data_IF_120773378678
#
_entry.id   IF_120773378678
#
_cell.length_a   1.000
_cell.length_b   1.000
_cell.length_c   1.000
_cell.angle_alpha   90.00
_cell.angle_beta   90.00
_cell.angle_gamma   90.00
#
_symmetry.space_group_name_H-M   'P 1'
#
loop_
_entity.id
_entity.type
_entity.pdbx_description
1 polymer ?
#
# COMPACT_ATOMS: atom_id res chain seq x y z
N UNK A 1 -12.22 25.50 8.14
CA UNK A 1 -11.30 24.98 7.41
C UNK A 1 -10.42 23.34 8.75
N UNK A 2 -10.09 22.49 8.05
CA UNK A 2 -9.70 21.75 8.74
C UNK A 2 -8.42 21.65 8.38
N UNK A 3 -6.96 22.10 8.83
CA UNK A 3 -5.68 21.40 8.23
C UNK A 3 -5.10 19.97 8.54
N UNK A 4 -5.23 19.12 7.90
CA UNK A 4 -4.62 17.91 8.44
C UNK A 4 -3.18 17.76 8.13
N UNK A 5 -2.27 17.78 9.27
CA UNK A 5 -0.52 17.48 8.89
C UNK A 5 -0.51 15.98 9.96
N UNK A 6 -0.42 14.80 9.22
CA UNK A 6 -0.20 13.34 10.46
C UNK A 6 1.19 12.57 9.19
N UNK A 7 1.03 11.77 9.99
CA UNK A 7 1.82 10.72 9.48
C UNK A 7 1.30 9.31 8.53
N UNK A 8 0.21 9.81 8.23
CA UNK A 8 -0.72 8.88 7.58
C UNK A 8 -0.97 7.35 7.74
N UNK A 9 -1.84 6.82 8.52
CA UNK A 9 -2.11 5.38 8.71
C UNK A 9 -1.92 4.81 10.24
N UNK A 10 -2.99 4.46 10.82
CA UNK A 10 -2.79 3.49 11.88
C UNK A 10 -3.25 2.10 11.22
N UNK A 11 -1.75 1.35 11.19
CA UNK A 11 -1.69 0.14 11.11
C UNK A 11 -0.36 -0.57 11.29
N UNK A 12 -0.08 -1.62 12.43
CA UNK A 12 1.01 -1.76 12.40
C UNK A 12 2.12 -2.55 11.10
N UNK A 13 1.51 -2.35 10.10
CA UNK A 13 2.51 -2.65 8.91
C UNK A 13 3.11 -1.87 8.50
N UNK A 14 3.81 -0.68 8.08
CA UNK A 14 4.28 0.15 7.36
C UNK A 14 4.80 -0.24 6.43
N UNK A 15 4.80 -2.17 5.43
CA UNK A 15 5.43 -2.82 5.10
C UNK A 15 4.60 -3.59 4.08
N UNK A 16 3.61 -3.03 4.17
CA UNK A 16 2.76 -3.69 2.55
C UNK A 16 3.17 -2.21 1.89
N UNK A 17 3.10 -2.31 0.49
CA UNK A 17 3.16 -0.99 -1.09
C UNK A 17 2.12 -0.56 -1.21
N UNK A 18 0.92 -0.59 -0.16
CA UNK A 18 -0.50 -0.13 -0.45
C UNK A 18 -0.85 0.68 1.34
N UNK A 19 0.34 0.63 1.71
CA UNK A 19 0.72 2.32 2.60
C UNK A 19 -0.20 3.23 1.91
N UNK A 20 -1.17 3.84 2.47
CA UNK A 20 -1.81 5.27 2.43
C UNK A 20 -1.35 5.49 0.89
N UNK A 21 -2.09 5.19 -0.48
CA UNK A 21 -2.57 6.61 -1.44
C UNK A 21 -3.34 7.12 -1.23
N UNK A 22 -3.46 8.24 0.19
CA UNK A 22 -4.69 9.14 0.23
C UNK A 22 -3.98 10.12 -0.87
N UNK A 23 -4.60 9.84 -2.20
CA UNK A 23 -4.91 10.95 -3.10
C UNK A 23 -5.12 12.52 -2.02
N UNK A 24 -4.01 13.49 -1.96
CA UNK A 24 -3.94 14.66 -1.35
C UNK A 24 -5.36 15.25 -1.89
N UNK A 25 -5.98 16.28 -0.27
CA UNK A 25 -7.01 17.37 -1.21
C UNK A 25 -6.32 17.98 -1.62
N UNK A 26 -6.27 17.96 -3.39
CA UNK A 26 -5.37 18.76 -4.13
C UNK A 26 -6.04 20.15 -4.25
N UNK A 27 -5.51 20.91 -3.48
CA UNK A 27 -5.51 22.78 -3.77
C UNK A 27 -5.73 23.04 -5.11
N UNK A 28 -5.77 23.70 -5.95
CA UNK A 28 -5.59 24.20 -7.33
C UNK A 28 -3.66 24.25 -7.03
N UNK A 29 -2.98 23.45 -7.66
CA UNK A 29 -1.08 23.79 -7.67
C UNK A 29 -1.30 23.25 -8.78
N UNK A 30 -0.36 24.33 -9.28
CA UNK A 30 0.41 24.53 -10.19
C UNK A 30 1.64 23.24 -10.54
N UNK A 31 2.10 23.79 -11.80
CA UNK A 31 3.20 22.28 -12.62
C UNK A 31 4.44 22.04 -10.61
N UNK A 32 4.31 20.79 -10.33
CA UNK A 32 5.60 20.37 -10.07
C UNK A 32 5.60 19.47 -9.02
N UNK A 33 4.54 18.52 -8.21
CA UNK A 33 5.17 18.22 -7.37
C UNK A 33 4.63 16.67 -7.55
N UNK A 34 5.27 15.83 -8.15
CA UNK A 34 5.14 14.17 -8.89
C UNK A 34 5.25 13.44 -8.15
N UNK A 35 3.85 12.97 -7.00
CA UNK A 35 3.58 11.94 -5.85
C UNK A 35 1.94 11.36 -6.43
N UNK A 36 1.80 12.04 -7.66
CA UNK A 36 0.61 10.47 -8.54
C UNK A 36 1.63 10.04 -9.49
N UNK A 37 1.01 8.52 -9.60
CA UNK A 37 1.04 7.93 -10.90
C UNK A 37 0.68 8.88 -11.89
N UNK A 38 1.99 8.75 -12.89
CA UNK A 38 1.68 9.46 -14.11
C UNK A 38 0.20 8.77 -14.89
N UNK A 39 0.08 8.08 -14.67
CA UNK A 39 -1.57 7.79 -15.43
C UNK A 39 -2.81 7.75 -14.53
N UNK A 40 -2.86 8.95 -13.93
CA UNK A 40 -3.96 9.29 -12.93
C UNK A 40 -3.91 11.13 -12.77
N UNK A 41 -2.73 11.45 -13.65
CA UNK A 41 -3.01 12.99 -13.98
C UNK A 41 -4.27 13.21 -15.02
N UNK A 42 -4.84 14.04 -14.47
CA UNK A 42 -5.99 14.46 -15.24
C UNK A 42 -5.49 15.10 -16.77
N UNK A 43 -5.57 14.79 -17.52
CA UNK A 43 -5.60 15.36 -18.76
C UNK A 43 -5.71 16.63 -19.10
N UNK A 44 -6.60 17.26 -18.43
CA UNK A 44 -6.47 18.75 -17.73
C UNK A 44 -6.01 18.41 -15.94
N UNK A 45 -5.24 19.91 -16.17
CA UNK A 45 -3.70 20.01 -15.12
C UNK A 45 -4.59 20.72 -13.94
N UNK A 46 -6.06 20.02 -13.49
CA UNK A 46 -6.94 21.01 -12.09
C UNK A 46 -7.23 19.74 -11.62
N UNK A 47 -7.08 19.57 -10.20
CA UNK A 47 -8.11 18.26 -9.05
C UNK A 47 -8.75 19.22 -8.45
N UNK A 48 -9.86 18.97 -8.70
CA UNK A 48 -10.74 19.84 -7.50
C UNK A 48 -10.45 19.89 -5.89
N UNK A 49 -10.28 20.99 -5.14
CA UNK A 49 -10.48 20.69 -3.87
C UNK A 49 -11.36 20.58 -2.82
N UNK A 50 -11.30 20.99 -1.80
CA UNK A 50 -12.70 20.77 -0.59
C UNK A 50 -13.49 21.64 -1.19
N UNK A 51 -14.83 21.22 -1.12
CA UNK A 51 -16.08 21.70 -1.32
C UNK A 51 -17.22 21.71 -0.37
N UNK A 52 -18.11 22.27 -0.51
CA UNK A 52 -19.41 21.51 0.35
C UNK A 52 -20.55 20.76 -0.30
N UNK A 53 -20.09 19.90 -1.81
CA UNK A 53 -20.68 18.61 -2.53
C UNK A 53 -19.41 17.85 -2.08
N UNK A 54 -18.43 18.19 -1.87
CA UNK A 54 -17.33 16.85 -1.16
C UNK A 54 -15.81 17.98 -0.02
N UNK A 55 -16.41 17.14 0.92
CA UNK A 55 -15.60 18.24 1.96
C UNK A 55 -14.07 18.02 1.89
N UNK A 56 -14.03 16.41 1.79
CA UNK A 56 -12.48 16.08 2.07
C UNK A 56 -11.88 16.33 0.11
N UNK A 57 -12.32 17.19 -0.97
CA UNK A 57 -11.53 17.28 -1.68
C UNK A 57 -11.47 16.19 -2.74
N UNK A 58 -10.31 15.53 -3.60
CA UNK A 58 -10.12 14.26 -4.58
C UNK A 58 -9.78 13.75 -3.08
N UNK A 59 -9.67 11.95 -3.44
CA UNK A 59 -10.73 11.63 -4.16
C UNK A 59 -12.17 11.93 -4.00
N UNK A 60 -12.96 11.58 -4.69
CA UNK A 60 -14.77 11.94 -4.01
C UNK A 60 -14.81 11.02 -2.77
N UNK A 61 -15.72 11.46 -2.21
CA UNK A 61 -16.27 10.62 -0.96
C UNK A 61 -16.85 9.29 -1.33
N UNK A 62 -16.81 8.28 -0.73
CA UNK A 62 -15.61 8.66 0.89
C UNK A 62 -14.20 8.85 0.78
N UNK A 63 -13.59 8.90 -0.67
CA UNK A 63 -11.67 9.13 -0.52
C UNK A 63 -11.19 7.28 -0.62
N UNK A 64 -10.43 7.80 -0.29
CA UNK A 64 -9.08 6.52 -0.23
C UNK A 64 -8.76 6.38 1.39
N UNK A 65 -8.89 5.60 2.29
CA UNK A 65 -8.19 5.35 3.76
C UNK A 65 -7.73 4.23 3.56
N UNK A 66 -6.91 4.43 4.91
CA UNK A 66 -5.57 2.82 5.32
C UNK A 66 -6.93 2.35 6.45
N UNK A 67 -8.03 2.74 6.26
CA UNK A 67 -8.94 2.07 7.24
C UNK A 67 -9.85 1.27 6.22
N UNK A 68 -11.14 0.44 6.85
CA UNK A 68 -12.00 -0.11 5.95
C UNK A 68 -12.73 0.73 5.74
N UNK A 69 -13.08 1.83 5.78
CA UNK A 69 -14.10 3.14 5.08
C UNK A 69 -13.21 4.45 5.99
N UNK A 70 -14.54 4.99 6.12
CA UNK A 70 -14.26 6.81 6.55
C UNK A 70 -12.81 6.95 7.73
N UNK A 71 -11.51 7.46 7.54
CA UNK A 71 -11.34 7.60 8.76
C UNK A 71 -11.21 8.59 9.31
N UNK A 72 -10.86 9.56 10.72
CA UNK A 72 -11.18 10.33 11.36
C UNK A 72 -11.34 11.78 10.93
N UNK A 73 -10.49 12.15 10.15
CA UNK A 73 -10.18 13.51 9.30
C UNK A 73 -11.92 13.11 8.43
N UNK A 74 -12.31 12.35 7.52
CA UNK A 74 -13.83 11.77 6.78
C UNK A 74 -14.73 11.96 7.71
N UNK A 75 -14.57 11.40 8.89
CA UNK A 75 -16.02 11.73 9.58
C UNK A 75 -15.97 12.92 10.26
N UNK A 76 -14.99 13.76 10.75
CA UNK A 76 -14.76 14.98 11.21
C UNK A 76 -15.54 16.14 9.72
N UNK A 77 -15.37 16.03 8.94
CA UNK A 77 -15.63 16.72 7.69
C UNK A 77 -17.35 16.42 6.96
N UNK A 78 -17.59 15.12 7.48
CA UNK A 78 -18.94 14.61 7.01
C UNK A 78 -19.92 14.22 8.34
N UNK A 79 -19.58 13.91 8.92
CA UNK A 79 -20.57 13.03 9.99
C UNK A 79 -20.65 13.52 11.67
N UNK A 80 -19.55 14.03 12.04
CA UNK A 80 -19.08 14.77 13.38
C UNK A 80 -19.34 15.99 13.10
N UNK A 81 -19.37 16.99 12.31
CA UNK A 81 -19.21 18.28 12.11
C UNK A 81 -20.71 19.21 12.08
N UNK A 82 -21.19 19.95 13.13
CA UNK A 82 -22.12 20.52 13.09
C UNK A 82 -22.42 21.77 12.25
N UNK A 83 -21.26 22.31 11.73
CA UNK A 83 -21.18 23.03 10.51
C UNK A 83 -20.39 22.69 9.49
N UNK A 84 -20.28 23.15 8.12
CA UNK A 84 -19.50 22.92 7.42
C UNK A 84 -17.74 23.19 7.41
N UNK A 85 -17.70 22.11 7.41
CA UNK A 85 -16.01 21.07 7.38
C UNK A 85 -14.84 20.92 6.28
N UNK A 86 -14.18 21.99 5.76
CA UNK A 86 -13.46 21.18 4.77
C UNK A 86 -12.42 20.69 5.38
N UNK A 87 -12.03 19.93 4.99
CA UNK A 87 -10.92 18.90 5.41
C UNK A 87 -9.55 19.20 4.17
N UNK A 88 -8.68 20.03 4.27
CA UNK A 88 -7.20 20.30 3.78
C UNK A 88 -6.14 19.13 4.55
N UNK A 89 -5.75 17.94 3.79
CA UNK A 89 -5.01 17.01 3.97
C UNK A 89 -3.53 16.74 3.23
N UNK A 90 -2.89 17.38 4.32
CA UNK A 90 -1.23 17.46 3.78
C UNK A 90 -0.25 16.27 4.09
N UNK A 91 -1.02 15.30 4.77
CA UNK A 91 -0.72 14.45 5.60
C UNK A 91 -0.03 13.19 4.67
N UNK A 92 1.07 12.32 5.33
CA UNK A 92 2.03 11.79 4.29
C UNK A 92 2.38 10.23 5.11
N UNK A 93 2.10 9.21 4.77
CA UNK A 93 2.12 7.51 5.18
C UNK A 93 3.56 7.79 5.03
N UNK A 94 4.11 7.25 6.39
CA UNK A 94 5.30 7.06 6.86
C UNK A 94 6.34 8.05 7.46
N UNK A 95 5.90 9.14 7.28
CA UNK A 95 6.27 10.65 7.89
C UNK A 95 6.85 10.21 9.27
N UNK A 96 8.27 11.14 9.32
CA UNK A 96 8.75 11.69 10.39
C UNK A 96 8.33 13.00 10.54
N UNK A 97 8.90 13.13 11.40
CA UNK A 97 8.92 14.94 12.46
C UNK A 97 10.23 15.95 11.14
N UNK A 98 11.48 14.92 11.67
CA UNK A 98 12.32 15.12 10.59
C UNK A 98 13.47 13.89 10.96
N UNK A 99 13.58 13.66 9.06
CA UNK A 99 14.49 12.78 8.48
C UNK A 99 16.08 13.35 9.08
N UNK A 100 16.63 14.39 9.70
CA UNK A 100 17.59 14.72 10.32
C UNK A 100 18.10 14.22 11.59
N UNK A 101 16.66 13.81 12.26
CA UNK A 101 16.65 13.50 13.49
C UNK A 101 16.81 12.14 14.06
N UNK A 102 15.67 11.82 12.93
CA UNK A 102 15.29 10.49 12.70
C UNK A 102 15.03 9.78 11.87
N UNK A 103 15.82 9.14 10.92
CA UNK A 103 15.61 9.06 9.48
C UNK A 103 14.51 7.93 8.81
N UNK A 104 14.31 8.82 7.75
CA UNK A 104 12.94 7.89 7.06
C UNK A 104 13.27 6.34 6.96
N UNK A 105 12.36 5.73 6.15
CA UNK A 105 12.79 4.50 5.47
C UNK A 105 13.50 4.50 4.20
N UNK A 106 12.56 5.44 3.04
CA UNK A 106 13.32 6.04 1.76
C UNK A 106 13.52 7.16 2.03
N UNK A 107 14.57 7.90 1.67
CA UNK A 107 14.96 8.93 1.84
C UNK A 107 14.07 10.21 0.76
N UNK A 108 13.13 9.73 -0.14
CA UNK A 108 11.86 10.03 -0.92
C UNK A 108 10.67 10.65 0.19
N UNK A 109 11.11 9.74 0.96
CA UNK A 109 9.74 10.24 2.06
C UNK A 109 9.44 11.41 2.46
N UNK A 110 8.46 12.17 2.34
CA UNK A 110 7.54 13.74 2.93
C UNK A 110 7.96 13.38 4.77
N UNK A 111 8.51 14.61 5.20
CA UNK A 111 8.61 14.66 6.90
C UNK A 111 7.36 15.69 6.27
N UNK A 112 7.06 15.97 8.56
CA UNK A 112 6.44 16.80 8.97
C UNK A 112 6.90 18.49 8.17
N UNK A 113 7.99 18.81 8.01
CA UNK A 113 8.67 20.49 7.49
C UNK A 113 8.06 20.04 6.29
N UNK A 114 7.98 18.89 5.72
CA UNK A 114 7.88 19.22 3.60
C UNK A 114 6.07 18.89 4.17
N UNK A 115 5.54 18.54 4.56
CA UNK A 115 4.36 18.86 4.51
C UNK A 115 3.78 20.05 4.88
N UNK A 116 4.74 21.15 5.98
CA UNK A 116 3.90 22.75 5.98
C UNK A 116 4.51 23.17 4.99
N UNK A 117 5.78 23.17 4.48
CA UNK A 117 6.11 23.55 2.74
C UNK A 117 4.79 23.73 1.91
N UNK A 118 4.34 22.44 2.09
CA UNK A 118 2.86 22.43 0.57
C UNK A 118 2.08 22.59 1.32
N UNK A 119 1.85 23.02 2.73
CA UNK A 119 0.35 23.59 3.30
C UNK A 119 1.02 25.25 2.70
N UNK A 120 2.29 25.63 3.17
CA UNK A 120 2.49 27.27 2.74
C UNK A 120 2.09 27.63 1.06
N UNK A 121 3.24 26.77 0.48
CA UNK A 121 2.84 26.84 -1.00
C UNK A 121 1.93 26.78 -1.67
N UNK A 122 0.98 26.40 -1.29
CA UNK A 122 -0.55 26.22 -1.55
C UNK A 122 -2.11 26.89 -1.29
N UNK A 123 -1.96 26.65 0.22
CA UNK A 123 -3.12 27.35 0.78
C UNK A 123 -2.68 28.34 1.62
N UNK A 124 -1.23 28.34 2.51
CA UNK A 124 -0.96 29.24 3.33
C UNK A 124 -1.03 31.38 2.79
N UNK A 125 -0.57 31.45 1.98
CA UNK A 125 -1.98 32.65 1.33
C UNK A 125 -3.04 33.07 1.54
N UNK A 126 -3.44 32.01 1.80
CA UNK A 126 -5.22 32.21 1.81
C UNK A 126 -6.00 32.64 0.28
N UNK A 127 -6.06 31.61 -0.70
CA UNK A 127 -6.85 32.12 -1.55
C UNK A 127 -7.96 31.45 -2.04
N UNK A 128 -8.97 32.72 -2.75
CA UNK A 128 -10.16 32.88 -3.21
C UNK A 128 -10.93 31.33 -2.77
N UNK A 129 -9.97 29.93 -3.40
CA UNK A 129 -10.42 28.92 -3.44
C UNK A 129 -10.62 28.17 -2.00
N UNK A 130 -9.27 29.19 -1.50
CA UNK A 130 -9.29 28.21 0.25
C UNK A 130 -9.31 29.62 0.92
N UNK A 131 -10.45 29.95 1.22
CA UNK A 131 -10.67 31.44 2.20
C UNK A 131 -9.95 30.68 3.85
N UNK A 132 -9.44 30.81 4.60
CA UNK A 132 -9.22 30.61 6.15
C UNK A 132 -8.73 31.99 7.20
N UNK A 133 -9.34 32.26 7.84
CA UNK A 133 -8.95 32.84 9.00
C UNK A 133 -8.47 32.39 10.33
N UNK A 134 -8.05 32.97 10.95
CA UNK A 134 -7.54 32.53 12.37
C UNK A 134 -9.04 31.82 12.84
N UNK A 135 -10.12 32.26 12.96
CA UNK A 135 -11.33 31.55 13.85
C UNK A 135 -11.86 30.90 13.23
N UNK A 136 -11.52 30.04 12.19
CA UNK A 136 -11.99 29.31 10.99
C UNK A 136 -11.29 28.32 10.75
N UNK A 137 -9.79 28.75 10.72
CA UNK A 137 -8.83 27.22 10.50
C UNK A 137 -8.78 26.43 11.70
N UNK A 138 -8.01 25.26 11.85
CA UNK A 138 -7.49 24.61 12.41
C UNK A 138 -6.63 23.79 12.27
N UNK A 139 -5.46 23.65 12.70
CA UNK A 139 -4.00 22.14 11.98
C UNK A 139 -4.12 21.21 12.98
N UNK A 140 -4.53 20.41 12.97
CA UNK A 140 -4.49 19.21 13.42
C UNK A 140 -2.89 18.32 13.06
N UNK A 141 -2.05 17.86 14.63
CA UNK A 141 -0.80 17.10 14.37
C UNK A 141 -1.11 16.15 15.01
N UNK A 142 -0.79 15.01 14.21
CA UNK A 142 -0.40 13.79 14.53
C UNK A 142 0.77 13.28 13.93
N UNK A 143 1.85 12.95 14.75
CA UNK A 143 2.96 12.67 14.60
C UNK A 143 3.60 11.79 15.91
N UNK A 144 4.63 10.23 15.56
CA UNK A 144 5.37 10.01 16.20
C UNK A 144 5.16 8.30 16.15
N UNK A 145 4.21 8.05 15.66
CA UNK A 145 4.29 6.51 15.28
C UNK A 145 4.87 6.26 14.38
N UNK A 146 5.88 6.70 13.71
CA UNK A 146 6.49 6.37 12.86
C UNK A 146 8.18 6.40 13.66
N UNK A 147 8.38 7.74 14.06
CA UNK A 147 9.16 8.31 15.16
C UNK A 147 9.93 7.20 16.21
N UNK A 148 8.94 7.04 17.13
CA UNK A 148 8.74 6.16 18.07
C UNK A 148 9.46 4.44 17.47
N UNK A 149 8.70 3.97 16.59
CA UNK A 149 9.04 1.94 16.37
C UNK A 149 10.55 2.85 15.78
N UNK A 150 10.66 3.72 14.79
CA UNK A 150 12.02 4.13 13.92
C UNK A 150 12.90 4.25 14.92
N UNK A 151 13.24 4.89 15.84
CA UNK A 151 14.11 5.12 16.64
C UNK A 151 14.20 3.95 18.15
N UNK A 152 13.37 3.20 17.83
CA UNK A 152 13.67 1.55 18.66
C UNK A 152 14.11 0.53 17.86
N UNK A 153 13.93 0.78 16.52
CA UNK A 153 14.44 -0.51 15.72
C UNK A 153 15.89 -0.09 15.14
N UNK A 154 16.33 1.15 15.56
CA UNK A 154 17.60 1.83 14.93
C UNK A 154 18.50 0.95 15.82
N UNK A 155 19.32 0.24 14.55
CA UNK A 155 20.89 -0.56 15.50
C UNK A 155 22.26 0.82 15.15
N UNK A 156 22.12 1.88 16.48
CA UNK A 156 23.50 3.08 15.93
C UNK A 156 23.80 2.98 17.59
N UNK A 157 24.74 3.72 17.62
CA UNK A 157 24.94 4.34 18.73
C UNK A 157 24.88 5.51 19.67
N UNK A 158 23.43 5.78 19.32
CA UNK A 158 22.84 7.10 19.80
C UNK A 158 21.63 6.74 20.33
N UNK A 159 21.81 7.80 21.82
CA UNK A 159 20.56 7.75 22.45
C UNK A 159 19.13 8.25 21.70
N UNK A 160 18.66 6.97 21.75
CA UNK A 160 16.92 6.71 21.26
C UNK A 160 15.99 7.82 22.37
N UNK A 161 16.55 8.26 23.61
CA UNK A 161 15.55 9.20 24.04
C UNK A 161 16.30 10.53 23.89
N UNK A 162 17.24 10.79 23.52
CA UNK A 162 17.42 12.42 22.68
C UNK A 162 17.35 12.25 21.50
N UNK A 163 17.01 11.80 20.71
CA UNK A 163 16.01 11.55 19.50
C UNK A 163 14.96 11.75 19.43
N UNK A 164 14.04 11.15 20.58
CA UNK A 164 12.63 11.24 20.37
C UNK A 164 12.62 12.20 21.34
N UNK A 165 12.79 13.28 21.99
CA UNK A 165 12.76 14.47 22.64
C UNK A 165 13.36 15.53 21.66
N UNK A 166 14.61 15.51 20.68
CA UNK A 166 14.48 16.67 19.63
C UNK A 166 13.88 16.32 18.56
N UNK A 167 13.20 15.39 18.25
CA UNK A 167 11.87 14.84 17.30
C UNK A 167 10.71 15.82 17.83
N UNK A 168 10.43 15.42 18.84
CA UNK A 168 9.09 16.75 19.26
C UNK A 168 9.33 17.53 19.93
N UNK A 169 10.69 18.36 20.32
CA UNK A 169 11.25 19.48 19.88
C UNK A 169 10.77 20.28 18.69
N UNK A 170 11.84 19.60 17.63
CA UNK A 170 11.44 19.76 16.41
C UNK A 170 10.16 20.10 15.66
N UNK A 171 9.37 18.82 16.09
CA UNK A 171 7.90 19.69 16.15
C UNK A 171 7.56 20.99 15.85
N UNK A 172 7.24 21.52 17.29
CA UNK A 172 6.94 22.73 17.69
C UNK A 172 7.63 23.55 17.21
N UNK A 173 9.16 23.56 16.89
CA UNK A 173 9.74 24.42 16.17
C UNK A 173 8.87 24.99 14.88
N UNK A 174 9.14 23.75 14.31
CA UNK A 174 8.19 23.92 12.98
C UNK A 174 6.98 24.09 12.69
N UNK A 175 5.98 24.14 13.80
CA UNK A 175 4.63 24.67 14.31
C UNK A 175 4.73 26.18 14.31
N UNK A 176 5.80 26.97 14.48
CA UNK A 176 5.74 28.07 14.97
C UNK A 176 5.52 28.76 13.21
N UNK A 177 5.71 28.15 12.28
CA UNK A 177 5.64 28.44 10.69
C UNK A 177 3.91 28.82 10.78
N UNK A 178 3.30 27.63 10.80
CA UNK A 178 1.72 27.73 10.88
C UNK A 178 1.45 28.81 11.83
N UNK A 179 1.67 29.16 12.58
CA UNK A 179 1.47 30.01 13.91
C UNK A 179 1.51 31.59 13.06
N UNK A 180 3.13 31.65 12.66
CA UNK A 180 3.64 33.29 11.95
C UNK A 180 2.77 32.96 10.74
N UNK A 181 2.04 31.81 9.95
CA UNK A 181 1.23 32.29 8.92
C UNK A 181 -0.17 32.20 9.13
N UNK A 182 -0.52 32.53 10.25
CA UNK A 182 -1.95 33.36 10.86
C UNK A 182 -2.72 32.12 11.47
N UNK A 183 -2.38 30.58 12.01
CA UNK A 183 -3.18 29.76 12.45
C UNK A 183 -3.56 30.27 13.80
N UNK A 184 -4.31 29.40 14.39
CA UNK A 184 -4.34 30.25 15.55
C UNK A 184 -5.14 29.00 16.90
N UNK A 185 -5.63 28.06 15.76
CA UNK A 185 -6.34 27.01 16.62
C UNK A 185 -5.18 25.02 16.35
N UNK A 186 -4.75 25.05 17.11
CA UNK A 186 -4.27 23.87 16.85
C UNK A 186 -4.49 22.73 17.72
N UNK A 187 -4.43 21.42 17.33
CA UNK A 187 -4.48 20.16 17.58
C UNK A 187 -3.95 19.51 17.76
N UNK A 188 -2.92 18.69 19.25
CA UNK A 188 -1.95 17.85 19.10
C UNK A 188 -2.81 16.66 19.34
N UNK A 189 -2.02 15.27 18.62
CA UNK A 189 -3.03 13.81 18.98
C UNK A 189 -1.32 13.46 20.28
N UNK A 190 -1.69 12.57 21.11
CA UNK A 190 -0.81 11.80 21.67
C UNK A 190 -0.48 10.24 20.60
N UNK A 191 0.14 9.83 20.47
CA UNK A 191 0.60 8.29 19.87
C UNK A 191 -0.14 7.43 20.90
N UNK A 192 -0.28 6.73 20.14
CA UNK A 192 -1.64 5.73 20.88
C UNK A 192 -0.71 4.54 21.33
N UNK A 193 -1.34 3.83 22.12
CA UNK A 193 -0.93 2.53 22.58
C UNK A 193 -0.40 1.27 21.35
N UNK A 194 0.55 1.83 21.46
CA UNK A 194 1.85 1.01 20.28
C UNK A 194 1.85 -0.44 20.30
N UNK A 195 1.49 -0.75 21.46
CA UNK A 195 2.17 -2.48 21.33
C UNK A 195 0.82 -3.09 21.31
N UNK A 196 -0.56 -2.38 21.29
CA UNK A 196 -1.60 -3.26 20.95
C UNK A 196 -1.74 -3.65 19.26
N UNK A 197 -1.06 -3.09 18.82
CA UNK A 197 -0.80 -3.32 17.06
C UNK A 197 -0.73 -5.25 16.51
N UNK A 198 -1.20 -5.73 16.29
CA UNK A 198 -1.23 -7.42 15.57
C UNK A 198 0.32 -7.78 15.73
N UNK A 199 1.44 -7.01 14.99
CA UNK A 199 2.47 -7.58 14.64
C UNK A 199 3.60 -7.35 15.89
N UNK A 200 2.85 -6.64 16.60
CA UNK A 200 3.74 -6.43 17.86
C UNK A 200 3.04 -7.29 19.29
N UNK A 201 1.61 -7.87 19.33
CA UNK A 201 1.17 -8.57 20.02
C UNK A 201 1.93 -10.16 19.20
N UNK A 202 2.34 -10.40 18.16
CA UNK A 202 3.48 -11.61 17.83
C UNK A 202 4.69 -11.41 18.55
N UNK A 203 5.32 -10.92 18.74
CA UNK A 203 6.50 -10.25 19.32
C UNK A 203 6.74 -10.70 20.71
N UNK A 204 5.50 -10.76 21.23
CA UNK A 204 5.72 -11.11 23.04
C UNK A 204 5.52 -12.76 22.93
N UNK A 205 5.46 -13.50 22.25
CA UNK A 205 5.80 -15.06 21.68
C UNK A 205 7.47 -15.05 22.12
N UNK A 206 7.94 -14.36 21.83
CA UNK A 206 9.75 -14.20 22.38
C UNK A 206 10.13 -13.88 23.43
N UNK A 207 9.50 -14.89 23.92
CA UNK A 207 10.32 -14.42 25.57
C UNK A 207 12.10 -13.29 25.91
N UNK A 208 12.73 -13.54 24.71
CA UNK A 208 14.07 -13.11 24.84
C UNK A 208 13.75 -11.80 24.61
N UNK A 209 13.20 -10.99 23.43
CA UNK A 209 12.64 -10.14 23.09
C UNK A 209 12.41 -8.69 24.24
N UNK A 210 13.11 -7.39 24.52
CA UNK A 210 12.47 -6.38 24.78
C UNK A 210 11.97 -5.60 24.05
N UNK A 211 11.62 -5.67 23.32
CA UNK A 211 10.84 -4.60 21.74
C UNK A 211 9.65 -3.61 22.55
N UNK A 212 9.04 -4.76 23.20
CA UNK A 212 7.77 -4.77 23.20
C UNK A 212 7.67 -2.94 24.29
N UNK A 213 8.63 -3.72 25.50
CA UNK A 213 9.16 -2.92 26.73
C UNK A 213 9.86 -1.17 26.14
N UNK A 214 10.46 -1.44 25.61
CA UNK A 214 11.11 -0.76 24.40
C UNK A 214 10.02 0.21 23.81
N UNK A 215 9.17 -0.25 22.84
CA UNK A 215 7.87 0.86 22.44
C UNK A 215 6.98 1.49 23.35
N UNK A 216 6.80 0.78 23.99
CA UNK A 216 6.12 1.17 25.73
C UNK A 216 6.67 2.40 26.21
N UNK A 217 7.79 2.36 26.72
CA UNK A 217 8.56 3.51 27.07
C UNK A 217 9.12 4.32 26.44
N UNK A 218 9.40 4.31 24.72
CA UNK A 218 9.41 5.48 23.48
C UNK A 218 8.09 6.21 23.63
N UNK A 219 7.02 5.43 23.44
CA UNK A 219 5.56 6.13 23.70
C UNK A 219 5.05 6.84 24.58
N UNK A 220 5.59 6.41 25.60
CA UNK A 220 5.56 7.36 27.31
C UNK A 220 6.27 8.19 27.51
N UNK A 221 7.44 8.05 26.76
CA UNK A 221 8.66 9.33 26.73
C UNK A 221 7.65 10.76 25.43
N UNK A 222 7.60 9.75 24.82
CA UNK A 222 6.99 10.89 23.28
C UNK A 222 5.98 11.74 23.90
N UNK A 223 4.83 11.19 24.26
CA UNK A 223 3.41 11.73 24.97
C UNK A 223 3.74 12.13 26.39
N UNK A 224 4.79 12.54 26.50
CA UNK A 224 5.39 13.34 27.81
C UNK A 224 5.67 14.58 27.53
N UNK A 225 6.64 14.12 26.57
CA UNK A 225 6.97 15.70 25.89
C UNK A 225 6.04 16.81 25.30
N UNK A 226 5.48 15.61 24.11
CA UNK A 226 4.22 15.89 23.80
C UNK A 226 3.19 17.17 24.44
N UNK A 227 3.03 16.32 25.62
CA UNK A 227 1.89 17.25 26.16
C UNK A 227 2.72 18.23 27.20
N UNK A 228 4.00 18.04 27.76
CA UNK A 228 4.60 19.44 27.89
C UNK A 228 4.94 20.64 27.04
N UNK A 229 5.12 19.80 25.61
CA UNK A 229 5.79 21.07 24.86
C UNK A 229 4.40 21.57 24.12
N UNK A 230 3.43 20.93 24.06
CA UNK A 230 1.76 21.59 23.37
C UNK A 230 1.41 22.65 24.88
N UNK A 231 1.83 22.28 25.99
CA UNK A 231 1.80 23.50 27.56
C UNK A 231 2.71 24.81 27.00
N UNK A 232 3.86 24.54 26.86
CA UNK A 232 4.73 25.90 26.81
C UNK A 232 4.09 26.25 24.86
N UNK A 233 3.87 25.87 24.13
CA UNK A 233 3.40 26.08 22.74
C UNK A 233 2.06 26.98 23.68
N UNK A 234 1.27 26.38 24.30
CA UNK A 234 0.18 27.70 24.51
C UNK A 234 0.13 28.61 25.40
N UNK A 235 1.30 28.33 26.14
CA UNK A 235 1.92 29.77 27.45
C UNK A 235 2.39 30.44 26.41
N UNK A 236 3.21 30.28 25.36
CA UNK A 236 4.03 30.85 24.39
C UNK A 236 3.34 32.07 23.30
N UNK A 237 1.80 31.24 23.07
CA UNK A 237 1.21 31.69 21.97
C UNK A 237 -0.08 32.17 22.86
N UNK A 238 -0.70 32.94 23.71
CA UNK A 238 -1.76 33.37 24.41
C UNK A 238 -2.95 33.58 23.34
N UNK A 239 -2.88 34.23 22.38
CA UNK A 239 -3.78 34.22 21.09
C UNK A 239 -4.67 33.19 20.40
N UNK A 240 -3.80 32.21 20.49
CA UNK A 240 -3.98 30.68 19.92
C UNK A 240 -4.37 30.17 21.36
N UNK A 241 -5.63 29.06 20.00
CA UNK A 241 -6.59 27.77 21.02
C UNK A 241 -5.48 26.47 20.92
N UNK A 242 -4.93 26.27 21.76
CA UNK A 242 -4.13 24.66 21.67
C UNK A 242 -4.76 23.57 22.36
N UNK A 243 -4.93 22.86 21.85
CA UNK A 243 -5.46 21.51 23.07
C UNK A 243 -4.64 20.02 22.66
N UNK A 244 -4.58 19.61 23.51
CA UNK A 244 -3.85 18.24 23.85
C UNK A 244 -4.93 16.98 23.77
N UNK A 245 -4.71 15.96 23.27
CA UNK A 245 -5.91 15.13 22.82
C UNK A 245 -5.13 13.76 23.11
N UNK A 246 -5.87 13.00 24.12
CA UNK A 246 -5.48 11.56 24.69
C UNK A 246 -6.61 10.81 24.30
N UNK A 247 -5.80 9.62 23.49
CA UNK A 247 -6.57 8.47 23.02
C UNK A 247 -6.34 7.11 23.45
N UNK A 248 -5.31 6.82 24.24
CA UNK A 248 -5.30 5.77 24.71
C UNK A 248 -6.61 5.19 25.70
N UNK A 249 -7.26 5.68 25.83
CA UNK A 249 -8.40 4.71 26.51
C UNK A 249 -9.35 4.54 25.60
N UNK A 250 -10.01 5.11 24.48
CA UNK A 250 -10.62 4.08 23.68
C UNK A 250 -9.87 3.21 22.95
N UNK A 251 -8.29 3.36 22.12
CA UNK A 251 -7.74 2.47 21.76
C UNK A 251 -7.61 0.84 23.12
N UNK A 252 -7.33 0.93 23.97
CA UNK A 252 -7.66 0.16 25.19
C UNK A 252 -8.97 -0.35 25.54
N UNK A 253 -10.11 0.49 25.21
CA UNK A 253 -11.66 -0.12 25.26
C UNK A 253 -11.54 -0.98 23.86
N UNK A 254 -11.09 -0.69 22.45
CA UNK A 254 -11.34 -0.95 21.40
C UNK A 254 -10.81 -2.69 21.64
N UNK A 255 -9.51 -2.77 22.30
CA UNK A 255 -8.54 -3.96 22.37
C UNK A 255 -9.36 -4.91 23.31
N UNK A 256 -9.87 -4.68 24.41
CA UNK A 256 -9.90 -5.13 25.76
C UNK A 256 -11.66 -5.49 25.25
N UNK A 257 -12.50 -4.48 25.16
CA UNK A 257 -13.70 -4.91 25.01
C UNK A 257 -14.46 -4.12 23.16
N UNK A 258 -13.84 -4.91 22.50
CA UNK A 258 -14.43 -4.57 20.89
C UNK A 258 -15.95 -4.77 20.76
N UNK A 259 -16.43 -5.48 21.77
CA UNK A 259 -18.04 -5.15 21.50
C UNK A 259 -18.83 -4.31 21.92
N UNK A 260 -17.95 -3.35 23.03
CA UNK A 260 -18.83 -2.74 22.87
C UNK A 260 -19.08 -1.68 21.87
N UNK A 261 -18.25 -1.73 20.86
CA UNK A 261 -17.78 -0.69 19.54
C UNK A 261 -17.98 -1.74 18.07
N UNK A 262 -18.92 -3.22 18.32
CA UNK A 262 -19.55 -3.27 17.10
C UNK A 262 -18.59 -4.58 16.63
N UNK A 263 -17.73 -4.87 17.05
CA UNK A 263 -16.45 -5.76 16.81
C UNK A 263 -16.43 -6.95 17.91
N UNK A 264 -16.12 -8.32 16.71
CA UNK A 264 -16.62 -9.43 17.87
C UNK A 264 -15.10 -9.84 18.71
N UNK A 265 -14.25 -9.26 18.38
CA UNK A 265 -12.71 -10.16 19.22
C UNK A 265 -11.92 -8.72 18.90
N UNK A 266 -11.03 -8.90 19.96
CA UNK A 266 -9.92 -8.02 19.21
C UNK A 266 -8.71 -8.80 18.28
N UNK A 267 -8.72 -10.18 18.16
CA UNK A 267 -8.11 -10.58 17.24
C UNK A 267 -8.92 -11.22 15.86
N UNK A 268 -10.26 -10.48 15.85
CA UNK A 268 -10.63 -10.82 14.66
C UNK A 268 -10.50 -10.14 13.66
N UNK A 269 -10.68 -11.08 12.42
CA UNK A 269 -9.92 -9.71 11.07
C UNK A 269 -10.98 -10.09 9.96
N UNK A 270 -11.57 -9.19 9.76
CA UNK A 270 -11.82 -8.90 8.20
C UNK A 270 -11.42 -8.17 7.41
N UNK A 271 -11.58 -8.16 5.79
CA UNK A 271 -11.37 -7.54 4.34
C UNK A 271 -11.42 -6.27 4.62
N UNK A 272 -12.38 -5.62 4.94
CA UNK A 272 -13.64 -4.68 5.05
C UNK A 272 -13.43 -3.74 6.17
N UNK A 273 -12.76 -4.65 7.49
CA UNK A 273 -12.94 -3.62 8.82
C UNK A 273 -14.41 -3.36 9.43
N UNK A 274 -15.39 -4.52 8.75
CA UNK A 274 -16.61 -3.77 9.74
C UNK A 274 -17.36 -4.54 10.09
N UNK A 275 -16.95 -5.99 10.24
CA UNK A 275 -17.28 -6.56 11.65
C UNK A 275 -16.34 -6.91 12.52
N UNK A 276 -15.13 -7.09 12.26
CA UNK A 276 -13.98 -7.40 12.87
C UNK A 276 -12.97 -5.90 13.30
N UNK A 277 -12.22 -6.43 14.42
CA UNK A 277 -11.66 -4.76 14.79
C UNK A 277 -10.49 -4.85 14.06
N UNK A 278 -9.55 -5.53 13.32
CA UNK A 278 -8.14 -5.47 12.70
C UNK A 278 -9.09 -5.66 10.97
N UNK A 279 -8.28 -4.99 10.31
CA UNK A 279 -8.49 -5.30 8.85
C UNK A 279 -7.49 -5.67 8.29
N UNK A 280 -7.56 -6.83 7.28
CA UNK A 280 -6.44 -7.00 6.49
C UNK A 280 -5.78 -6.49 5.75
N UNK A 281 -4.73 -6.07 4.73
CA UNK A 281 -4.30 -5.08 3.65
C UNK A 281 -3.83 -5.97 2.94
N UNK A 282 -3.68 -6.94 3.34
CA UNK A 282 -3.05 -8.21 2.05
C UNK A 282 -4.43 -8.53 1.46
N UNK A 283 -4.43 -8.01 0.07
CA UNK A 283 -5.37 -9.35 -0.58
C UNK A 283 -4.71 -10.45 0.08
N UNK A 284 -5.33 -11.59 0.49
CA UNK A 284 -4.79 -12.69 0.72
C UNK A 284 -4.62 -13.63 -0.27
N UNK A 285 -5.30 -12.86 -1.35
CA UNK A 285 -4.83 -13.76 -2.80
C UNK A 285 -4.25 -12.54 -3.46
N UNK A 286 -3.33 -12.57 -4.27
CA UNK A 286 -2.67 -11.75 -4.90
C UNK A 286 -2.49 -12.34 -6.07
N UNK A 287 -2.77 -12.04 -7.65
CA UNK A 287 -2.32 -12.63 -9.04
C UNK A 287 -1.39 -11.96 -9.47
N UNK A 288 -0.32 -12.54 -9.50
CA UNK A 288 1.09 -11.57 -10.50
C UNK A 288 0.88 -12.75 -11.89
N UNK A 289 0.95 -11.63 -12.71
CA UNK A 289 0.81 -12.10 -14.29
C UNK A 289 1.51 -11.08 -14.90
N UNK A 290 1.68 -10.48 -15.95
CA UNK A 290 2.25 -9.83 -16.77
C UNK A 290 1.78 -9.13 -18.43
N UNK A 291 0.23 -9.47 -18.03
CA UNK A 291 -0.50 -8.09 -18.87
C UNK A 291 -0.16 -8.17 -20.26
N UNK A 292 0.12 -9.52 -20.75
CA UNK A 292 0.52 -9.85 -22.46
C UNK A 292 -1.25 -10.18 -22.51
N UNK A 293 -1.64 -9.98 -23.86
CA UNK A 293 -3.13 -10.33 -24.65
C UNK A 293 -2.97 -12.00 -24.61
N UNK A 294 -4.00 -12.11 -24.13
CA UNK A 294 -4.13 -13.97 -23.73
C UNK A 294 -4.74 -14.17 -22.38
N UNK A 295 -3.73 -14.97 -22.03
CA UNK A 295 -3.86 -15.94 -21.05
C UNK A 295 -3.35 -15.13 -19.66
N UNK A 296 -2.59 -13.94 -19.63
CA UNK A 296 -2.14 -12.80 -18.51
C UNK A 296 -3.09 -12.60 -17.85
N UNK A 297 -3.74 -11.70 -19.49
CA UNK A 297 -5.13 -10.69 -18.92
C UNK A 297 -6.11 -11.52 -18.28
N UNK A 298 -6.25 -12.55 -19.18
CA UNK A 298 -7.69 -13.59 -18.65
C UNK A 298 -7.75 -13.85 -17.22
N UNK A 299 -6.31 -14.16 -16.83
CA UNK A 299 -6.30 -14.46 -15.15
C UNK A 299 -6.36 -13.17 -14.67
N UNK A 300 -6.17 -11.92 -15.17
CA UNK A 300 -6.05 -10.34 -14.24
C UNK A 300 -7.57 -10.03 -14.27
N UNK A 301 -8.48 -10.14 -15.27
CA UNK A 301 -9.66 -10.62 -14.66
C UNK A 301 -10.29 -10.96 -14.08
N UNK A 302 -10.29 -12.61 -14.11
CA UNK A 302 -11.04 -13.22 -13.49
C UNK A 302 -10.28 -13.41 -11.64
N UNK A 303 -8.99 -12.38 -11.79
CA UNK A 303 -8.64 -12.86 -10.29
C UNK A 303 -9.66 -11.36 -10.13
N UNK A 304 -9.42 -10.54 -10.27
CA UNK A 304 -10.04 -8.84 -10.07
C UNK A 304 -11.43 -9.37 -9.66
N UNK A 305 -12.24 -10.03 -10.72
CA UNK A 305 -13.51 -10.48 -10.77
C UNK A 305 -13.70 -11.28 -9.12
N UNK A 306 -12.71 -12.28 -8.40
CA UNK A 306 -12.56 -12.96 -7.57
C UNK A 306 -12.42 -12.32 -6.54
N UNK A 307 -11.75 -10.50 -6.20
CA UNK A 307 -11.71 -10.19 -5.24
C UNK A 307 -10.49 -10.02 -5.03
N UNK A 308 -9.15 -11.13 -5.91
CA UNK A 308 -7.58 -10.70 -5.45
C UNK A 308 -7.30 -9.79 -5.86
N UNK A 309 -6.03 -9.10 -5.06
CA UNK A 309 -5.39 -8.44 -6.07
C UNK A 309 -4.38 -8.72 -7.21
N UNK A 310 -4.55 -7.60 -8.08
CA UNK A 310 -3.67 -8.12 -9.65
C UNK A 310 -2.41 -7.22 -9.63
N UNK A 311 -1.01 -7.94 -10.06
CA UNK A 311 -0.21 -6.97 -10.28
C UNK A 311 0.36 -7.73 -11.99
N UNK A 312 0.23 -6.88 -13.13
CA UNK A 312 0.88 -7.31 -13.92
C UNK A 312 1.93 -6.10 -14.63
N UNK A 313 3.08 -7.66 -14.07
CA UNK A 313 4.63 -7.08 -14.97
C UNK A 313 4.69 -6.77 -16.14
N UNK A 314 5.18 -5.54 -16.21
CA UNK A 314 5.36 -5.04 -17.77
C UNK A 314 7.07 -4.05 -17.79
N UNK A 315 7.14 -3.44 -19.30
CA UNK A 315 8.37 -2.68 -19.28
C UNK A 315 7.74 -1.47 -20.32
N UNK A 316 8.60 -0.33 -20.29
CA UNK A 316 8.43 0.75 -20.94
C UNK A 316 8.07 -0.16 -22.56
N UNK A 317 7.34 0.32 -23.33
CA UNK A 317 7.27 0.20 -24.35
C UNK A 317 6.64 -1.66 -24.82
N UNK A 318 6.19 -2.20 -24.08
CA UNK A 318 5.08 -3.58 -23.91
C UNK A 318 4.04 -3.06 -24.03
N UNK A 319 3.29 -3.52 -25.60
CA UNK A 319 2.11 -3.18 -25.75
C UNK A 319 1.31 -4.55 -24.52
N UNK A 320 0.14 -3.62 -23.61
CA UNK A 320 -0.52 -4.51 -23.08
C UNK A 320 -2.28 -4.14 -22.92
N UNK A 321 -3.28 -4.94 -22.91
CA UNK A 321 -4.43 -4.40 -22.64
C UNK A 321 -5.26 -4.81 -21.16
N UNK A 322 -4.27 -4.83 -20.39
CA UNK A 322 -3.95 -4.63 -18.94
C UNK A 322 -5.04 -3.28 -18.43
N UNK A 323 -5.44 -2.90 -17.29
CA UNK A 323 -5.73 -1.61 -16.56
C UNK A 323 -4.14 -0.97 -16.20
N UNK A 324 -4.17 0.10 -16.59
CA UNK A 324 -2.75 0.60 -16.27
C UNK A 324 -2.46 0.57 -14.60
N UNK A 325 -3.77 0.40 -14.05
CA UNK A 325 -3.56 1.01 -12.21
C UNK A 325 -3.30 -0.76 -11.90
N UNK A 326 -3.19 -1.73 -12.78
CA UNK A 326 -2.81 -3.20 -12.36
C UNK A 326 -1.04 -3.46 -12.63
N UNK A 327 -0.76 -2.14 -13.56
CA UNK A 327 0.55 -2.78 -14.58
C UNK A 327 1.43 -1.95 -13.48
N UNK A 328 3.16 -3.05 -13.70
CA UNK A 328 4.15 -2.42 -13.17
C UNK A 328 5.21 -2.49 -13.94
N UNK A 329 5.47 -1.39 -14.38
CA UNK A 329 6.49 -1.10 -15.61
C UNK A 329 7.55 -1.11 -15.13
N UNK A 330 8.80 -2.13 -15.23
CA UNK A 330 10.09 -2.29 -14.92
C UNK A 330 10.69 -1.85 -15.96
N UNK A 331 11.57 -0.99 -15.14
CA UNK A 331 13.02 -0.62 -16.17
C UNK A 331 14.40 -1.53 -16.44
N UNK A 332 15.00 -0.98 -17.52
CA UNK A 332 16.05 -1.63 -17.89
C UNK A 332 17.02 -2.46 -16.63
N UNK A 333 16.98 -1.62 -15.78
CA UNK A 333 18.10 -1.56 -14.38
C UNK A 333 17.38 -3.04 -13.44
N UNK A 334 16.00 -3.10 -13.00
CA UNK A 334 15.20 -3.53 -12.52
C UNK A 334 15.19 -5.28 -13.38
N UNK A 335 14.79 -5.15 -14.89
CA UNK A 335 14.86 -6.19 -15.23
C UNK A 335 16.19 -7.30 -15.32
N UNK A 336 17.55 -6.23 -15.18
CA UNK A 336 18.83 -7.25 -14.46
C UNK A 336 18.58 -7.73 -13.61
N UNK A 337 17.53 -8.36 -12.78
CA UNK A 337 17.70 -8.83 -11.46
C UNK A 337 17.00 -10.25 -11.77
N UNK A 338 16.86 -10.58 -12.99
CA UNK A 338 16.26 -11.61 -12.95
C UNK A 338 17.34 -12.59 -14.32
N UNK A 339 18.21 -11.78 -14.82
CA UNK A 339 19.54 -12.44 -15.70
C UNK A 339 20.00 -14.24 -14.96
N UNK A 340 20.01 -14.37 -13.77
CA UNK A 340 21.11 -15.40 -12.83
C UNK A 340 19.80 -16.38 -13.42
N UNK A 341 18.51 -16.19 -12.94
CA UNK A 341 17.50 -17.09 -12.80
C UNK A 341 17.36 -17.31 -14.26
N UNK A 342 17.41 -16.68 -15.00
CA UNK A 342 17.02 -16.71 -17.00
C UNK A 342 18.36 -17.20 -17.45
N UNK A 343 19.44 -17.21 -17.04
CA UNK A 343 20.55 -18.18 -17.16
C UNK A 343 20.78 -20.22 -16.96
N UNK A 344 19.89 -19.87 -15.59
CA UNK A 344 20.01 -21.30 -15.03
C UNK A 344 18.76 -21.81 -16.14
N UNK A 345 17.64 -20.76 -16.23
CA UNK A 345 16.12 -21.58 -17.50
C UNK A 345 17.01 -21.89 -18.36
N UNK A 346 17.36 -21.33 -19.17
CA UNK A 346 18.66 -21.58 -20.45
C UNK A 346 19.34 -22.77 -20.48
N UNK A 347 19.70 -23.22 -19.08
CA UNK A 347 20.90 -23.90 -19.27
C UNK A 347 20.13 -25.35 -18.90
N UNK A 348 18.77 -25.36 -18.06
CA UNK A 348 17.86 -26.23 -17.85
C UNK A 348 17.12 -27.02 -19.05
N UNK A 349 17.07 -25.81 -20.12
CA UNK A 349 16.04 -26.08 -21.14
C UNK A 349 17.16 -26.83 -22.24
N UNK A 350 18.68 -26.46 -22.11
CA UNK A 350 19.38 -27.19 -23.33
C UNK A 350 18.92 -25.75 -24.19
N UNK A 351 18.98 -24.45 -23.67
CA UNK A 351 19.30 -23.26 -24.76
C UNK A 351 20.49 -21.59 -24.29
N UNK A 352 20.04 -20.82 -24.97
CA UNK A 352 21.28 -19.83 -24.66
C UNK A 352 20.14 -19.09 -24.31
N UNK A 353 20.46 -17.79 -23.77
CA UNK A 353 19.68 -17.03 -23.36
C UNK A 353 19.58 -15.99 -24.60
N UNK A 354 17.99 -15.46 -24.25
CA UNK A 354 17.51 -14.14 -25.71
C UNK A 354 18.60 -13.31 -25.90
N UNK A 355 19.17 -13.43 -27.38
CA UNK A 355 19.88 -12.09 -27.95
C UNK A 355 19.07 -11.32 -28.62
N UNK A 356 17.71 -11.31 -28.73
CA UNK A 356 16.84 -10.39 -29.42
C UNK A 356 16.23 -9.55 -28.12
N UNK A 357 16.46 -8.07 -27.76
CA UNK A 357 16.63 -7.28 -26.77
C UNK A 357 14.97 -7.37 -26.46
N UNK A 358 14.15 -6.88 -27.04
CA UNK A 358 12.44 -7.21 -26.88
C UNK A 358 12.42 -8.68 -26.03
N UNK A 359 12.72 -9.63 -27.11
CA UNK A 359 12.58 -10.94 -25.87
C UNK A 359 13.33 -11.58 -24.95
N UNK A 360 14.34 -11.04 -24.61
CA UNK A 360 15.49 -11.07 -23.34
C UNK A 360 14.30 -10.12 -22.17
N UNK A 361 13.40 -9.02 -22.82
CA UNK A 361 12.99 -8.31 -21.79
C UNK A 361 11.36 -9.11 -21.69
N UNK A 362 11.00 -9.60 -22.54
CA UNK A 362 9.55 -10.53 -22.20
C UNK A 362 9.85 -11.33 -21.02
N UNK A 363 11.14 -12.35 -21.03
CA UNK A 363 11.85 -13.33 -20.55
C UNK A 363 12.10 -12.61 -19.03
N UNK A 364 12.46 -11.80 -19.08
CA UNK A 364 12.95 -10.85 -17.63
C UNK A 364 11.97 -10.77 -17.07
N UNK A 365 10.98 -10.05 -17.59
CA UNK A 365 9.46 -9.71 -17.12
C UNK A 365 8.52 -10.89 -16.62
N UNK A 366 9.29 -12.04 -16.65
CA UNK A 366 8.58 -13.63 -16.70
C UNK A 366 8.81 -13.73 -15.39
N UNK A 367 10.25 -13.73 -15.22
CA UNK A 367 10.82 -13.81 -13.48
C UNK A 367 10.35 -12.98 -12.51
N UNK A 368 9.62 -12.37 -12.51
CA UNK A 368 8.66 -11.62 -11.52
C UNK A 368 7.40 -12.06 -11.24
N UNK A 369 6.70 -12.42 -12.49
CA UNK A 369 5.44 -13.33 -11.90
C UNK A 369 5.54 -14.33 -11.32
N UNK A 370 6.54 -15.06 -11.44
CA UNK A 370 7.28 -16.32 -10.37
C UNK A 370 7.92 -16.15 -9.87
N UNK A 371 8.99 -15.24 -9.21
CA UNK A 371 9.85 -15.05 -8.26
C UNK A 371 9.77 -15.07 -6.99
N UNK A 372 8.51 -14.42 -6.39
CA UNK A 372 7.32 -14.71 -5.48
C UNK A 372 6.25 -15.03 -5.13
N UNK A 373 6.07 -15.92 -6.24
CA UNK A 373 4.60 -16.95 -6.38
C UNK A 373 4.98 -18.05 -5.79
N UNK A 374 3.77 -18.02 -4.81
CA UNK A 374 3.94 -19.52 -3.79
C UNK A 374 2.96 -20.89 -4.95
N UNK A 375 1.99 -20.45 -5.57
CA UNK A 375 1.83 -21.29 -6.84
C UNK A 375 1.68 -20.94 -7.91
N UNK A 376 1.89 -21.55 -9.19
CA UNK A 376 2.04 -21.23 -10.77
C UNK A 376 0.76 -21.70 -10.97
N UNK A 377 -0.07 -20.89 -11.95
CA UNK A 377 -1.14 -21.77 -12.59
C UNK A 377 -0.62 -21.43 -14.41
N UNK A 378 -0.93 -22.03 -14.98
CA UNK A 378 -0.33 -21.79 -16.23
C UNK A 378 -1.43 -22.46 -17.72
N UNK A 379 -1.76 -21.54 -18.60
CA UNK A 379 -2.94 -22.16 -19.81
C UNK A 379 -2.07 -21.63 -21.18
N UNK A 380 -1.48 -22.91 -21.45
CA UNK A 380 -0.85 -23.16 -22.79
C UNK A 380 -0.73 -24.04 -23.43
N UNK A 381 0.13 -24.21 -24.70
CA UNK A 381 -0.07 -25.44 -25.19
C UNK A 381 1.10 -26.53 -24.92
N UNK A 382 1.36 -27.83 -24.89
CA UNK A 382 2.36 -28.64 -24.57
C UNK A 382 2.57 -29.41 -25.98
N UNK A 383 4.09 -29.63 -25.80
CA UNK A 383 4.36 -30.56 -26.72
C UNK A 383 4.60 -31.69 -26.24
N UNK A 384 4.35 -32.86 -27.09
CA UNK A 384 3.72 -34.34 -26.72
C UNK A 384 3.18 -34.42 -25.17
N UNK A 385 2.71 -33.53 -24.53
CA UNK A 385 2.28 -33.48 -22.99
C UNK A 385 3.50 -33.40 -22.20
N UNK A 386 4.82 -33.21 -22.92
CA UNK A 386 6.01 -33.29 -21.57
C UNK A 386 6.35 -31.86 -21.34
N UNK A 387 5.93 -30.94 -22.26
CA UNK A 387 6.91 -29.30 -22.34
C UNK A 387 6.20 -28.54 -22.63
N UNK A 388 6.15 -27.20 -21.92
CA UNK A 388 4.71 -25.84 -22.33
C UNK A 388 5.81 -25.18 -23.60
N UNK A 389 5.32 -24.88 -24.17
CA UNK A 389 5.97 -24.04 -25.34
C UNK A 389 5.87 -22.31 -24.52
N UNK A 390 6.40 -21.48 -25.85
CA UNK A 390 7.03 -20.60 -25.85
C UNK A 390 7.93 -19.79 -24.24
N UNK A 391 6.84 -18.49 -23.98
CA UNK A 391 7.37 -17.81 -23.07
C UNK A 391 7.17 -18.71 -21.60
N UNK A 392 6.18 -19.85 -22.00
CA UNK A 392 5.69 -19.93 -20.60
C UNK A 392 6.16 -21.16 -19.94
N UNK A 393 7.34 -21.84 -21.01
CA UNK A 393 8.33 -23.13 -20.54
C UNK A 393 9.36 -22.35 -19.82
N UNK A 394 9.79 -20.88 -19.89
CA UNK A 394 10.79 -20.03 -19.39
C UNK A 394 10.38 -20.20 -18.45
N UNK A 395 9.34 -19.81 -18.12
CA UNK A 395 8.42 -18.87 -16.30
C UNK A 395 8.02 -19.73 -15.73
N UNK A 396 7.86 -21.09 -15.78
CA UNK A 396 7.72 -22.68 -14.86
C UNK A 396 8.87 -23.18 -15.17
N UNK A 397 9.72 -23.02 -15.86
CA UNK A 397 11.01 -23.70 -15.55
C UNK A 397 12.31 -22.76 -14.65
N UNK A 398 11.77 -21.58 -14.34
CA UNK A 398 12.45 -20.13 -12.75
C UNK A 398 11.51 -20.40 -11.83
N UNK A 399 10.08 -20.79 -11.92
CA UNK A 399 9.39 -21.30 -10.84
C UNK A 399 9.73 -22.23 -10.27
N UNK A 400 10.17 -23.52 -11.08
CA UNK A 400 10.74 -24.57 -10.36
C UNK A 400 12.18 -24.23 -10.28
N UNK A 401 12.96 -23.86 -10.33
CA UNK A 401 14.44 -23.29 -9.83
C UNK A 401 13.93 -22.75 -8.65
N UNK A 402 13.53 -21.54 -8.76
CA UNK A 402 13.37 -20.85 -7.56
C UNK A 402 12.42 -21.31 -6.33
N UNK A 403 11.81 -21.97 -6.54
CA UNK A 403 10.68 -22.82 -5.66
C UNK A 403 11.30 -24.78 -5.48
N UNK A 404 12.41 -25.35 -5.14
CA UNK A 404 12.37 -26.14 -5.76
C UNK A 404 11.81 -27.77 -4.68
N UNK A 405 11.35 -27.25 -3.42
CA UNK A 405 10.52 -28.14 -3.09
C UNK A 405 8.86 -27.65 -3.11
N UNK A 406 8.94 -26.82 -4.07
CA UNK A 406 6.99 -26.52 -3.99
C UNK A 406 6.54 -27.27 -4.95
N UNK A 407 5.58 -27.94 -5.23
CA UNK A 407 4.69 -28.71 -6.29
C UNK A 407 3.60 -27.85 -6.80
N UNK A 408 3.11 -26.83 -6.28
CA UNK A 408 2.08 -26.02 -6.69
C UNK A 408 2.28 -25.62 -8.28
N UNK A 409 2.65 -26.37 -9.18
CA UNK A 409 3.04 -25.92 -10.72
C UNK A 409 1.94 -26.82 -11.34
N UNK A 410 1.00 -26.37 -11.91
CA UNK A 410 -0.15 -26.39 -12.90
C UNK A 410 -0.57 -25.72 -14.17
N UNK A 411 -1.11 -26.82 -14.97
CA UNK A 411 -0.67 -26.30 -16.60
C UNK A 411 -1.97 -26.79 -17.30
N UNK A 412 -2.95 -26.15 -17.41
CA UNK A 412 -4.12 -26.56 -18.36
C UNK A 412 -3.54 -26.43 -19.84
N UNK A 413 -3.05 -28.00 -20.39
CA UNK A 413 -2.97 -28.29 -21.74
C UNK A 413 -4.25 -28.06 -22.52
N UNK A 414 -4.24 -27.08 -23.51
CA UNK A 414 -5.31 -26.28 -24.70
C UNK A 414 -4.83 -27.30 -25.37
N UNK A 415 -4.51 -28.35 -26.08
CA UNK A 415 -3.90 -28.74 -26.70
C UNK A 415 -5.12 -30.43 -26.73
N UNK A 416 -5.16 -30.71 -25.49
CA UNK A 416 -6.08 -31.91 -25.04
C UNK A 416 -7.03 -31.46 -24.11
N UNK A 417 -7.59 -30.44 -23.47
CA UNK A 417 -8.35 -29.76 -22.63
C UNK A 417 -7.96 -30.77 -21.68
N UNK A 418 -7.17 -30.42 -21.27
CA UNK A 418 -6.67 -31.25 -19.93
C UNK A 418 -5.74 -30.46 -18.20
N UNK A 419 -6.10 -30.63 -17.56
CA UNK A 419 -5.18 -29.78 -16.06
C UNK A 419 -4.39 -31.41 -15.66
N UNK A 420 -3.25 -30.59 -15.52
CA UNK A 420 -1.70 -30.90 -15.23
C UNK A 420 -1.03 -30.72 -13.93
N UNK A 421 -0.53 -31.58 -13.10
CA UNK A 421 0.20 -31.26 -12.00
C UNK A 421 1.60 -31.28 -11.65
N UNK A 422 2.75 -31.03 -11.39
CA UNK A 422 3.62 -30.80 -11.30
C UNK A 422 3.99 -31.61 -10.20
N UNK A 423 5.03 -32.91 -10.25
CA UNK A 423 5.11 -34.43 -9.34
C UNK A 423 6.53 -33.87 -8.78
N UNK A 424 7.15 -33.41 -9.44
CA UNK A 424 8.55 -33.00 -9.67
C UNK A 424 9.93 -33.78 -10.48
N UNK A 425 9.12 -34.67 -11.01
CA UNK A 425 9.63 -35.40 -12.25
C UNK A 425 8.56 -35.19 -14.05
N UNK A 426 7.40 -35.23 -13.58
CA UNK A 426 6.73 -35.83 -14.65
C UNK A 426 5.27 -34.44 -14.02
N UNK A 427 4.45 -34.78 -15.17
CA UNK A 427 3.10 -34.07 -15.16
C UNK A 427 2.13 -35.20 -14.64
N UNK A 428 1.42 -35.22 -14.05
CA UNK A 428 0.72 -35.98 -13.16
C UNK A 428 -1.10 -35.11 -13.74
N UNK A 429 -1.95 -36.09 -14.67
CA UNK A 429 -3.27 -35.64 -15.20
C UNK A 429 -3.93 -35.22 -13.70
N UNK A 430 -4.70 -34.49 -13.92
CA UNK A 430 -5.51 -34.13 -12.81
C UNK A 430 -6.88 -33.61 -13.35
N UNK A 431 -8.19 -33.67 -12.63
CA UNK A 431 -9.69 -33.56 -12.70
C UNK A 431 -9.58 -31.69 -12.79
N UNK A 432 -8.98 -30.98 -11.46
CA UNK A 432 -8.58 -29.55 -11.22
C UNK A 432 -7.60 -29.22 -10.49
N UNK A 433 -7.08 -27.99 -10.20
CA UNK A 433 -6.12 -27.70 -9.31
C UNK A 433 -6.88 -26.95 -8.04
N UNK A 434 -6.12 -27.05 -6.95
CA UNK A 434 -7.02 -26.71 -6.36
C UNK A 434 -6.97 -24.55 -6.75
N UNK A 435 -8.02 -24.07 -5.62
CA UNK A 435 -8.17 -22.76 -6.06
C UNK A 435 -7.18 -21.78 -5.88
N UNK A 436 -6.49 -20.74 -6.09
CA UNK A 436 -5.49 -19.94 -6.29
C UNK A 436 -5.66 -19.30 -4.38
N UNK A 437 -4.56 -19.13 -3.95
CA UNK A 437 -4.65 -18.57 -2.59
C UNK A 437 -3.01 -18.04 -2.40
N UNK A 438 -3.22 -16.64 -1.70
CA UNK A 438 -1.88 -15.96 -1.64
C UNK A 438 -1.51 -15.51 -2.50
N UNK A 439 0.20 -15.46 -2.37
CA UNK A 439 0.06 -14.90 -3.66
C UNK A 439 0.35 -16.03 -4.85
N UNK A 440 0.11 -15.95 -6.18
CA UNK A 440 -0.33 -16.66 -6.89
C UNK A 440 0.78 -16.13 -8.42
N UNK A 441 0.98 -17.17 -9.57
CA UNK A 441 1.24 -16.73 -10.95
C UNK A 441 0.40 -16.92 -11.52
N UNK A 442 -0.30 -16.46 -12.41
CA UNK A 442 -1.56 -16.11 -13.50
C UNK A 442 -0.86 -16.44 -14.98
N UNK A 443 -0.22 -17.02 -15.30
CA UNK A 443 0.82 -17.13 -16.33
C UNK A 443 -0.30 -17.83 -17.90
N UNK A 444 0.64 -17.54 -19.13
CA UNK A 444 0.12 -18.71 -20.41
C UNK A 444 0.41 -18.11 -21.75
N UNK A 445 -0.09 -18.95 -22.80
CA UNK A 445 -0.26 -18.35 -23.91
C UNK A 445 -0.72 -17.10 -24.52
N UNK A 446 -0.33 -15.98 -25.04
CA UNK A 446 -1.28 -15.42 -26.44
C UNK A 446 -2.50 -15.60 -26.54
N UNK A 447 -2.26 -17.22 -27.61
CA UNK A 447 -3.09 -17.96 -28.16
C UNK A 447 -4.34 -18.22 -27.00
N UNK A 448 -5.01 -17.93 -26.88
CA UNK A 448 -5.68 -18.20 -25.49
C UNK A 448 -7.66 -18.98 -26.38
N UNK A 449 -7.48 -20.14 -26.18
CA UNK A 449 -8.44 -20.85 -26.76
C UNK A 449 -10.23 -20.47 -26.08
N UNK A 450 -10.96 -21.11 -26.75
CA UNK A 450 -12.30 -20.99 -25.70
C UNK A 450 -12.30 -21.98 -24.56
N UNK A 451 -12.04 -23.03 -24.75
CA UNK A 451 -11.42 -23.99 -23.55
C UNK A 451 -10.51 -23.56 -22.10
N UNK A 452 -9.48 -22.90 -22.99
CA UNK A 452 -8.62 -22.53 -22.40
C UNK A 452 -9.03 -21.22 -21.43
N UNK A 453 -9.92 -20.51 -21.59
CA UNK A 453 -10.33 -19.24 -21.57
C UNK A 453 -11.51 -19.72 -20.03
N UNK A 454 -12.42 -20.69 -20.67
CA UNK A 454 -13.24 -21.46 -19.39
C UNK A 454 -12.62 -22.29 -18.67
N UNK A 455 -11.83 -22.69 -18.84
CA UNK A 455 -10.58 -23.61 -17.48
C UNK A 455 -10.28 -22.01 -16.30
N UNK A 456 -10.09 -20.91 -17.08
CA UNK A 456 -9.59 -19.98 -16.12
C UNK A 456 -10.71 -19.75 -15.27
N UNK A 457 -11.76 -19.68 -15.96
CA UNK A 457 -13.61 -18.98 -15.56
C UNK A 457 -13.72 -19.97 -14.71
N UNK A 458 -13.81 -21.56 -14.88
CA UNK A 458 -14.22 -22.21 -14.24
C UNK A 458 -13.51 -22.61 -12.71
N UNK A 459 -12.09 -22.07 -12.71
CA UNK A 459 -11.10 -22.47 -11.81
C UNK A 459 -11.23 -21.28 -11.01
N UNK A 460 -11.96 -20.27 -11.15
CA UNK A 460 -11.87 -18.85 -10.13
C UNK A 460 -12.95 -18.69 -10.04
N UNK A 461 -14.00 -19.16 -10.67
CA UNK A 461 -15.79 -18.97 -10.30
C UNK A 461 -15.88 -17.30 -10.55
N UNK A 462 -15.66 -16.90 -12.03
CA UNK A 462 -15.77 -15.78 -12.35
C UNK A 462 -17.11 -16.03 -13.65
N UNK A 463 -18.47 -15.66 -12.98
CA UNK A 463 -19.18 -15.52 -14.17
C UNK A 463 -18.93 -15.09 -15.62
N UNK A 464 -19.59 -15.47 -17.06
CA UNK A 464 -19.35 -14.64 -17.98
C UNK A 464 -20.83 -13.60 -17.82
N UNK A 465 -19.83 -12.26 -17.70
CA UNK A 465 -20.77 -11.23 -17.79
C UNK A 465 -20.25 -10.44 -19.16
N UNK A 466 -20.67 -11.11 -20.24
CA UNK A 466 -21.14 -9.52 -21.66
C UNK A 466 -19.41 -9.30 -21.91
N UNK A 467 -18.92 -10.12 -22.73
CA UNK A 467 -17.92 -9.70 -23.17
C UNK A 467 -17.66 -10.51 -24.30
N UNK A 468 -18.30 -9.46 -25.43
CA UNK A 468 -18.10 -10.26 -26.79
C UNK A 468 -16.82 -9.32 -27.01
N UNK A 469 -16.07 -10.92 -27.75
CA UNK A 469 -14.71 -11.36 -27.90
C UNK A 469 -14.74 -10.19 -29.11
N UNK A 470 -14.47 -9.42 -29.67
CA UNK A 470 -14.85 -8.70 -30.52
C UNK A 470 -13.67 -9.38 -31.90
N UNK A 471 -14.45 -9.75 -32.62
CA UNK A 471 -13.97 -10.55 -33.84
C UNK A 471 -13.25 -9.56 -34.44
#
# INVERSE_FOLDING_TARGET
MHVCLEEAGWNGDSYSRTGLKMNSTYTRTGTGIDDMERARQPRSRLLEGPSPKNPIGNPPLPGTTSSGGNNYITYMATELNDTLTLAYNFARSAAVVDAGIIPTRLNTTFTFGHQIIHFNDTIGHRPDYAAWTAENAVATIWFGMNDVPRSVLMNDNGSREQRLVASNRRMFELTEILYEIGIRNFVFIEVPPLELLPARQQAKLDPTSQKIEQFVYGKTLWNEELKKNTLLFQQSHSDARVTFIEVWDLFYRAFLHPWSLGARTSTCIDSYGKTCYLRNFANENVCLSGGAEGADVAWGDCAAAAGHGVIHWSFPGHPSPAPENQLIRLDDEQLKASDEALQDAAIALGLSPPQRPVVARLLRRNYYQVAWSQACYAVTFMEDGRQALGGTVWATTMFRQLHPENRELYIFDQSRDVWLKWNGESWDLIDMPPRPKGVWAGIGARNLTQSGYEAIQKLMGCATQDCSYRQ
#
